data_IF_839760186197
#
_entry.id   IF_839760186197
#
_cell.length_a   1.000
_cell.length_b   1.000
_cell.length_c   1.000
_cell.angle_alpha   90.00
_cell.angle_beta   90.00
_cell.angle_gamma   90.00
#
_symmetry.space_group_name_H-M   'P 1'
#
loop_
_entity.id
_entity.type
_entity.pdbx_description
1 polymer ?
#
# COMPACT_ATOMS: atom_id res chain seq x y z
N UNK A 1 8.31 18.66 -20.27
CA UNK A 1 9.61 18.07 -19.76
C UNK A 1 9.44 17.47 -17.77
N UNK A 2 10.01 18.86 -17.62
CA UNK A 2 10.34 18.37 -15.89
C UNK A 2 8.61 18.17 -15.04
N UNK A 3 7.78 18.52 -15.54
CA UNK A 3 6.47 17.96 -15.15
C UNK A 3 5.60 16.52 -14.92
N UNK A 4 6.03 15.97 -16.25
CA UNK A 4 6.38 14.54 -16.62
C UNK A 4 7.33 13.95 -15.82
N UNK A 5 8.36 14.34 -15.61
CA UNK A 5 9.35 13.40 -15.17
C UNK A 5 9.00 13.34 -13.34
N UNK A 6 8.71 14.64 -12.95
CA UNK A 6 8.22 15.07 -11.39
C UNK A 6 7.04 13.47 -11.23
N UNK A 7 5.79 13.51 -12.23
CA UNK A 7 5.04 12.92 -12.03
C UNK A 7 5.43 11.62 -12.00
N UNK A 8 6.12 10.79 -13.21
CA UNK A 8 6.78 9.15 -13.17
C UNK A 8 7.65 9.39 -11.59
N UNK A 9 8.30 10.31 -11.33
CA UNK A 9 8.69 9.77 -9.59
C UNK A 9 8.22 10.05 -9.03
N UNK A 10 6.82 10.40 -8.87
CA UNK A 10 5.81 10.06 -7.93
C UNK A 10 4.93 8.39 -8.13
N UNK A 11 4.91 8.85 -9.40
CA UNK A 11 4.03 7.08 -9.59
C UNK A 11 5.30 6.09 -8.84
N UNK A 12 6.32 6.02 -9.56
CA UNK A 12 7.39 4.64 -9.16
C UNK A 12 7.64 5.24 -7.56
N UNK A 13 7.93 6.21 -6.62
CA UNK A 13 7.30 6.47 -5.15
C UNK A 13 6.22 5.33 -4.77
N UNK A 14 5.33 5.59 -4.97
CA UNK A 14 3.96 4.60 -5.07
C UNK A 14 4.30 2.98 -5.37
N UNK A 15 5.09 2.67 -7.12
CA UNK A 15 5.63 1.36 -6.11
C UNK A 15 6.38 1.10 -5.53
N UNK A 16 7.39 1.36 -4.84
CA UNK A 16 8.08 1.48 -3.99
C UNK A 16 7.23 1.03 -2.98
N UNK A 17 6.49 2.03 -2.62
CA UNK A 17 5.55 1.66 -1.44
C UNK A 17 4.84 0.56 -1.21
N UNK A 18 4.28 0.11 -2.18
CA UNK A 18 3.73 -0.98 -2.87
C UNK A 18 4.66 -2.56 -2.67
N UNK A 19 6.08 -2.07 -2.77
CA UNK A 19 6.23 -3.71 -2.67
C UNK A 19 6.56 -4.24 -1.46
N UNK A 20 6.90 -3.64 -0.47
CA UNK A 20 7.21 -3.85 1.34
C UNK A 20 5.59 -4.52 1.54
N UNK A 21 4.24 -3.60 1.40
CA UNK A 21 3.78 -3.72 2.10
C UNK A 21 2.53 -4.94 1.73
N UNK A 22 2.80 -5.78 0.71
CA UNK A 22 2.79 -7.24 0.69
C UNK A 22 3.20 -8.54 0.40
N UNK A 23 4.45 -8.35 1.11
CA UNK A 23 5.67 -8.86 1.58
C UNK A 23 5.32 -10.12 2.82
N UNK A 24 5.25 -9.40 4.01
CA UNK A 24 5.00 -9.47 5.17
C UNK A 24 4.25 -11.12 5.64
N UNK A 25 3.07 -11.28 5.00
CA UNK A 25 1.94 -12.15 4.74
C UNK A 25 2.53 -13.42 3.57
N UNK A 26 2.98 -13.19 2.68
CA UNK A 26 3.73 -14.70 2.26
C UNK A 26 4.99 -15.03 2.60
N UNK A 27 5.91 -14.48 3.26
CA UNK A 27 6.74 -14.69 3.86
C UNK A 27 6.58 -15.13 5.60
N UNK A 28 5.88 -14.94 5.51
CA UNK A 28 5.11 -15.01 7.29
C UNK A 28 5.72 -16.45 7.81
N UNK A 29 4.57 -17.49 7.07
CA UNK A 29 5.07 -19.00 7.27
C UNK A 29 6.60 -19.36 7.28
N UNK A 30 7.36 -19.02 6.57
CA UNK A 30 8.82 -18.97 6.57
C UNK A 30 9.85 -18.50 7.89
N UNK A 31 8.84 -17.11 8.13
CA UNK A 31 9.58 -16.18 9.27
C UNK A 31 9.46 -16.70 10.67
N UNK A 32 8.00 -16.85 10.44
CA UNK A 32 7.73 -17.81 11.74
C UNK A 32 8.31 -19.17 12.40
N UNK A 33 8.24 -19.97 11.45
CA UNK A 33 9.10 -20.87 11.31
C UNK A 33 10.92 -20.98 11.69
N UNK A 34 11.42 -20.07 11.15
CA UNK A 34 13.20 -19.62 11.31
C UNK A 34 13.15 -18.84 12.66
N UNK A 35 12.04 -18.97 13.20
CA UNK A 35 12.07 -17.57 14.54
C UNK A 35 11.34 -18.07 15.74
N UNK A 36 10.94 -19.13 15.42
CA UNK A 36 10.19 -20.18 16.91
C UNK A 36 8.68 -19.18 16.83
N UNK A 37 8.18 -18.67 15.74
CA UNK A 37 6.85 -17.31 16.43
C UNK A 37 5.68 -18.28 16.12
N UNK A 38 4.92 -18.04 17.16
CA UNK A 38 3.26 -18.45 16.72
C UNK A 38 2.52 -17.48 15.48
N UNK A 39 1.56 -17.87 14.94
CA UNK A 39 1.04 -17.79 13.42
C UNK A 39 0.44 -15.91 14.13
N UNK A 40 -0.39 -15.96 15.18
CA UNK A 40 -0.78 -14.20 15.60
C UNK A 40 0.85 -13.45 15.27
N UNK A 41 1.60 -13.47 15.77
CA UNK A 41 2.75 -12.43 15.84
C UNK A 41 3.00 -11.48 14.80
N UNK A 42 2.74 -12.09 13.58
CA UNK A 42 2.83 -11.21 12.49
C UNK A 42 1.48 -10.34 12.58
N UNK A 43 0.50 -10.42 13.32
CA UNK A 43 -0.07 -9.26 14.15
C UNK A 43 0.48 -7.81 14.55
N UNK A 44 1.70 -8.47 15.61
CA UNK A 44 2.51 -7.25 16.43
C UNK A 44 3.09 -6.40 15.23
N UNK A 45 4.19 -7.40 14.18
CA UNK A 45 4.48 -6.30 13.31
C UNK A 45 3.59 -5.39 12.86
N UNK A 46 2.38 -5.86 12.09
CA UNK A 46 1.65 -4.80 11.24
C UNK A 46 0.68 -3.88 12.26
N UNK A 47 0.74 -4.48 13.42
CA UNK A 47 0.20 -3.31 14.08
C UNK A 47 1.55 -1.70 14.44
N UNK A 48 2.32 -2.49 14.58
CA UNK A 48 3.69 -1.29 14.87
C UNK A 48 3.55 -0.73 13.75
N UNK A 49 3.65 -1.12 12.40
CA UNK A 49 3.97 -0.87 11.18
C UNK A 49 2.56 0.45 10.98
N UNK A 50 1.52 0.07 11.25
CA UNK A 50 0.54 0.73 11.21
C UNK A 50 0.01 1.84 12.02
N UNK A 51 0.57 1.67 13.12
CA UNK A 51 0.80 2.85 14.65
C UNK A 51 1.68 3.88 13.43
N UNK A 52 2.71 3.37 13.20
CA UNK A 52 4.16 4.28 12.95
C UNK A 52 3.47 5.03 12.00
N UNK A 53 3.08 4.37 11.04
CA UNK A 53 2.40 4.90 9.53
C UNK A 53 1.32 5.88 10.04
N UNK A 54 0.33 5.72 10.96
CA UNK A 54 -0.44 6.88 11.54
C UNK A 54 0.32 8.10 12.21
N UNK A 55 1.30 7.92 12.46
CA UNK A 55 1.43 8.54 13.75
C UNK A 55 2.53 9.72 12.30
N UNK A 56 3.50 8.84 11.47
CA UNK A 56 3.69 9.70 10.43
C UNK A 56 3.47 10.98 9.76
N UNK A 57 1.88 10.18 9.64
CA UNK A 57 0.83 11.06 8.53
C UNK A 57 0.52 12.05 9.92
N UNK A 58 0.05 12.03 10.77
CA UNK A 58 -0.20 13.23 11.95
C UNK A 58 0.64 13.92 11.78
N UNK A 59 1.67 14.08 12.04
CA UNK A 59 2.96 14.52 12.58
C UNK A 59 3.39 14.77 10.51
N UNK A 60 2.96 14.86 10.29
CA UNK A 60 3.84 14.73 9.09
C UNK A 60 3.23 16.11 8.59
N UNK A 61 1.91 16.66 8.53
CA UNK A 61 1.95 17.90 8.22
C UNK A 61 2.34 19.17 8.46
N UNK A 62 3.21 19.25 9.85
CA UNK A 62 3.77 20.43 10.54
C UNK A 62 5.59 19.90 10.07
N UNK A 63 5.70 19.05 9.96
CA UNK A 63 7.90 18.60 9.97
C UNK A 63 7.22 18.99 8.10
N UNK A 64 6.42 18.05 7.28
CA UNK A 64 6.54 17.96 6.02
C UNK A 64 6.35 19.27 5.18
N UNK A 65 5.69 20.21 5.78
CA UNK A 65 5.87 21.87 5.53
C UNK A 65 7.11 22.56 5.54
N UNK A 66 7.83 22.31 6.29
CA UNK A 66 9.28 22.44 6.59
C UNK A 66 9.98 21.95 5.06
N UNK A 67 9.83 20.74 5.32
CA UNK A 67 11.19 19.90 4.67
C UNK A 67 10.73 19.73 2.89
N UNK A 68 9.20 19.94 2.73
CA UNK A 68 9.08 19.79 1.10
C UNK A 68 8.69 18.42 0.84
N UNK A 69 8.37 17.84 -0.22
CA UNK A 69 8.33 16.46 -1.00
C UNK A 69 9.21 15.81 -1.57
N UNK A 70 10.02 16.26 -2.15
CA UNK A 70 11.60 15.63 -2.62
C UNK A 70 12.09 15.07 -1.39
N UNK A 71 12.76 15.73 -0.56
CA UNK A 71 13.32 15.74 0.72
C UNK A 71 12.73 14.35 1.83
N UNK A 72 11.22 14.47 1.56
CA UNK A 72 10.38 13.67 2.61
C UNK A 72 10.76 11.94 2.16
N UNK A 73 10.19 12.00 0.69
CA UNK A 73 10.07 10.75 -0.01
C UNK A 73 11.84 10.55 -0.16
N UNK A 74 12.57 10.88 0.13
CA UNK A 74 14.37 10.37 -0.14
C UNK A 74 14.34 9.61 1.58
N UNK A 75 14.20 10.62 2.12
CA UNK A 75 14.11 10.19 3.87
C UNK A 75 13.72 8.36 4.01
N UNK A 76 12.50 9.03 3.78
CA UNK A 76 11.60 7.84 4.21
C UNK A 76 11.66 6.92 3.27
N UNK A 77 12.24 6.88 1.89
CA UNK A 77 12.76 5.76 1.12
C UNK A 77 14.12 5.37 1.71
N UNK A 78 14.87 5.76 2.30
CA UNK A 78 15.88 5.24 2.82
C UNK A 78 15.62 4.90 4.26
N UNK A 79 14.95 5.20 4.80
CA UNK A 79 14.38 4.98 6.18
C UNK A 79 13.63 3.46 6.21
N UNK A 80 12.92 3.15 4.57
CA UNK A 80 12.32 2.09 4.93
C UNK A 80 12.77 0.83 4.04
N UNK A 81 14.20 1.23 3.32
CA UNK A 81 15.03 0.44 2.51
C UNK A 81 15.85 -0.09 2.97
N UNK A 82 16.22 0.58 4.29
CA UNK A 82 17.19 0.04 6.04
C UNK A 82 16.49 -0.63 6.64
N UNK A 83 15.52 -0.07 6.87
CA UNK A 83 14.51 -1.63 7.81
C UNK A 83 14.63 -2.51 6.83
N UNK A 84 14.17 -2.55 5.67
CA UNK A 84 14.02 -3.87 5.12
C UNK A 84 14.92 -4.78 5.03
N UNK A 85 16.66 -4.56 4.97
CA UNK A 85 17.60 -5.01 4.70
C UNK A 85 17.75 -5.21 6.49
N UNK A 86 17.51 -4.45 7.38
CA UNK A 86 17.20 -5.00 8.40
C UNK A 86 16.75 -6.11 9.10
N UNK A 87 15.57 -6.56 7.78
CA UNK A 87 14.35 -7.58 8.28
C UNK A 87 15.31 -8.37 7.54
N UNK A 88 16.13 -8.61 7.02
CA UNK A 88 16.39 -9.58 5.82
C UNK A 88 17.81 -10.42 7.04
N UNK A 89 18.40 -9.55 7.41
CA UNK A 89 19.78 -9.44 8.91
C UNK A 89 19.16 -9.90 9.97
N UNK A 90 17.74 -9.90 10.25
CA UNK A 90 17.33 -9.48 11.54
C UNK A 90 17.59 -11.47 12.43
N UNK A 91 17.91 -11.73 13.30
CA UNK A 91 18.21 -12.83 13.77
C UNK A 91 17.21 -13.34 15.04
N UNK A 92 16.32 -12.41 15.35
CA UNK A 92 14.92 -12.18 16.29
C UNK A 92 14.00 -11.35 15.78
N UNK A 93 12.84 -11.72 16.43
CA UNK A 93 11.35 -11.04 16.49
C UNK A 93 11.49 -10.01 16.83
N UNK A 94 12.16 -9.72 18.33
CA UNK A 94 12.10 -8.26 18.62
C UNK A 94 12.87 -7.07 17.84
N UNK A 95 13.95 -7.62 16.99
CA UNK A 95 14.66 -6.84 16.37
C UNK A 95 13.68 -6.49 14.99
N UNK A 96 12.71 -7.23 14.62
CA UNK A 96 11.63 -7.22 13.42
C UNK A 96 10.39 -5.92 14.22
N UNK A 97 10.08 -6.20 15.51
CA UNK A 97 8.93 -5.26 15.71
C UNK A 97 10.04 -3.98 15.84
N UNK A 98 11.43 -3.85 16.02
CA UNK A 98 12.40 -2.54 15.96
C UNK A 98 12.35 -1.59 14.88
N UNK A 99 12.77 -2.78 13.73
CA UNK A 99 12.67 -2.63 12.43
C UNK A 99 11.25 -2.07 12.04
N UNK A 100 10.57 -2.76 12.61
CA UNK A 100 8.90 -1.62 12.10
C UNK A 100 8.57 -0.59 11.92
N UNK A 101 8.96 -0.01 13.29
CA UNK A 101 8.84 1.60 13.59
C UNK A 101 9.26 2.27 12.35
N UNK A 102 10.50 2.24 11.79
CA UNK A 102 11.43 3.27 11.04
C UNK A 102 10.60 2.77 9.91
N UNK A 103 10.12 1.50 9.56
CA UNK A 103 9.56 0.84 8.29
C UNK A 103 8.39 1.60 8.21
N UNK A 104 7.62 1.84 9.37
CA UNK A 104 6.12 2.55 9.34
C UNK A 104 5.54 4.06 9.24
N UNK A 105 7.18 4.37 9.80
CA UNK A 105 7.16 5.67 9.68
C UNK A 105 7.63 6.54 8.84
N UNK A 106 8.26 5.56 7.90
CA UNK A 106 8.51 5.84 6.37
C UNK A 106 7.74 5.53 5.33
N UNK A 107 6.89 4.66 5.09
CA UNK A 107 6.08 4.38 4.53
C UNK A 107 4.36 5.34 4.43
N UNK A 108 3.80 5.60 6.02
CA UNK A 108 3.29 6.64 6.16
C UNK A 108 3.31 7.73 5.69
N UNK A 109 4.69 9.10 5.94
CA UNK A 109 5.28 9.77 5.24
C UNK A 109 4.93 9.93 3.59
N UNK A 110 5.24 9.17 3.12
CA UNK A 110 5.57 8.88 1.63
C UNK A 110 3.77 8.84 1.41
N UNK A 111 3.19 7.91 1.94
CA UNK A 111 1.77 8.14 1.03
C UNK A 111 1.12 9.01 1.50
N UNK A 112 1.04 9.77 3.11
CA UNK A 112 0.38 11.30 3.12
C UNK A 112 0.90 12.21 1.79
N UNK A 113 2.07 12.58 1.91
CA UNK A 113 2.31 13.43 1.49
C UNK A 113 2.31 13.13 -0.27
N UNK A 114 2.95 12.26 -0.90
CA UNK A 114 2.27 11.97 -2.57
C UNK A 114 0.59 12.40 -2.53
N UNK A 115 -0.18 11.47 -1.94
CA UNK A 115 -1.43 11.60 -2.10
C UNK A 115 -1.81 13.24 -1.67
N UNK A 116 -1.14 14.18 -0.81
CA UNK A 116 -1.64 15.34 -0.90
C UNK A 116 -0.76 16.22 -2.08
N UNK A 117 0.26 15.92 -2.44
CA UNK A 117 1.17 16.20 -3.75
C UNK A 117 0.11 16.37 -5.24
N UNK A 118 -0.38 15.70 -5.32
CA UNK A 118 -1.24 14.77 -6.52
C UNK A 118 -2.85 15.44 -6.09
N UNK A 119 -3.03 15.78 -5.11
CA UNK A 119 -4.22 16.43 -4.96
C UNK A 119 -4.28 17.47 -5.18
N UNK A 120 -3.35 17.95 -5.11
CA UNK A 120 -3.18 19.74 -5.19
C UNK A 120 -2.82 19.79 -6.51
N UNK A 121 -2.08 19.17 -7.10
CA UNK A 121 -1.17 19.22 -8.79
C UNK A 121 -1.81 18.73 -9.81
N UNK A 122 -2.74 18.07 -9.75
CA UNK A 122 -2.99 16.75 -10.60
C UNK A 122 -4.50 16.41 -10.36
N UNK A 123 -5.25 15.81 -11.26
CA UNK A 123 -6.26 15.50 -11.57
C UNK A 123 -6.69 14.56 -10.64
N UNK A 124 -7.95 13.93 -10.45
CA UNK A 124 -8.85 12.35 -9.71
C UNK A 124 -8.19 11.78 -10.52
N UNK A 125 -7.88 11.71 -11.95
CA UNK A 125 -7.71 10.37 -12.81
C UNK A 125 -5.84 10.01 -12.65
N UNK A 126 -5.65 10.88 -12.25
CA UNK A 126 -3.73 10.74 -11.68
C UNK A 126 -4.03 10.26 -9.99
N UNK A 127 -4.84 10.73 -9.22
CA UNK A 127 -4.83 10.09 -8.18
C UNK A 127 -5.02 8.82 -8.48
N UNK A 128 -6.11 8.29 -9.07
CA UNK A 128 -6.43 6.63 -8.85
C UNK A 128 -5.19 6.09 -9.94
N UNK A 129 -4.67 6.26 -11.09
CA UNK A 129 -3.51 5.75 -11.31
C UNK A 129 -2.08 5.91 -10.12
N UNK A 130 -1.92 7.03 -9.35
CA UNK A 130 -1.32 6.81 -8.26
C UNK A 130 -1.32 5.09 -7.40
N UNK A 131 -2.68 4.97 -7.17
CA UNK A 131 -2.94 4.00 -6.47
C UNK A 131 -2.98 2.57 -7.27
N UNK A 132 -3.53 2.72 -8.54
CA UNK A 132 -2.91 1.43 -9.48
C UNK A 132 -1.29 1.50 -8.80
N UNK A 133 -0.59 2.36 -9.46
CA UNK A 133 1.03 2.08 -9.50
C UNK A 133 1.62 1.35 -7.70
N UNK A 134 0.97 1.80 -6.27
CA UNK A 134 0.75 1.18 -5.37
C UNK A 134 0.20 -0.20 -5.69
N UNK A 135 -0.72 -0.71 -6.48
CA UNK A 135 -1.15 -1.81 -6.63
C UNK A 135 0.07 -2.55 -7.45
N UNK A 136 0.98 -2.32 -8.43
CA UNK A 136 2.26 -3.02 -8.99
C UNK A 136 3.02 -2.93 -8.31
N UNK A 137 3.46 -2.43 -7.58
CA UNK A 137 4.21 -2.65 -6.30
C UNK A 137 3.89 -3.72 -5.49
N UNK A 138 2.37 -3.89 -4.92
CA UNK A 138 1.71 -4.83 -4.15
C UNK A 138 1.50 -6.14 -4.97
N UNK A 139 1.88 -6.18 -6.11
CA UNK A 139 1.67 -7.41 -7.30
C UNK A 139 3.11 -8.21 -7.13
N UNK A 140 4.39 -6.93 -7.46
CA UNK A 140 5.28 -7.34 -7.51
C UNK A 140 6.25 -7.58 -5.92
N UNK A 141 5.46 -7.38 -5.02
CA UNK A 141 6.40 -8.07 -3.84
C UNK A 141 6.42 -9.35 -3.59
N UNK A 142 4.97 -10.27 -3.90
CA UNK A 142 5.06 -11.64 -3.32
C UNK A 142 5.29 -12.15 -4.77
N UNK A 143 5.71 -12.00 -5.74
CA UNK A 143 6.32 -12.21 -6.87
C UNK A 143 7.74 -12.63 -6.68
N UNK A 144 8.30 -11.23 -6.24
CA UNK A 144 9.93 -11.48 -5.89
C UNK A 144 9.76 -12.57 -4.34
N UNK A 145 8.98 -12.53 -3.54
CA UNK A 145 9.31 -13.29 -2.31
C UNK A 145 9.07 -14.59 -2.59
N UNK A 146 8.24 -14.95 -3.37
CA UNK A 146 7.52 -16.49 -4.30
C UNK A 146 9.16 -16.26 -4.73
N UNK A 147 9.73 -15.99 -6.01
CA UNK A 147 11.30 -16.49 -6.22
C UNK A 147 12.11 -16.40 -5.21
N UNK A 148 12.27 -15.48 -4.15
CA UNK A 148 13.26 -15.86 -3.00
C UNK A 148 12.79 -17.45 -2.10
N UNK A 149 11.41 -17.17 -1.71
CA UNK A 149 11.46 -18.70 -0.96
C UNK A 149 11.87 -20.09 -1.64
N UNK A 150 12.35 -20.03 -2.97
CA UNK A 150 12.94 -21.21 -3.54
C UNK A 150 14.25 -21.09 -3.29
N UNK A 151 15.22 -20.20 -2.33
CA UNK A 151 16.75 -20.16 -2.65
C UNK A 151 16.75 -20.32 -0.60
N UNK A 152 18.21 -20.72 -0.55
CA UNK A 152 18.65 -21.20 0.46
C UNK A 152 18.78 -20.59 1.57
N UNK A 153 18.59 -19.35 1.11
CA UNK A 153 18.25 -18.30 2.62
C UNK A 153 16.54 -18.04 2.76
N UNK A 154 16.04 -18.45 2.20
CA UNK A 154 14.33 -17.99 1.71
C UNK A 154 13.90 -16.81 1.67
N UNK A 155 12.66 -16.16 2.85
CA UNK A 155 12.16 -15.30 2.87
C UNK A 155 13.34 -14.02 3.26
N UNK A 156 14.66 -14.16 3.82
CA UNK A 156 15.57 -13.30 4.12
C UNK A 156 16.09 -12.57 2.25
N UNK A 157 16.56 -13.84 1.47
CA UNK A 157 16.81 -13.46 0.03
C UNK A 157 15.20 -12.45 -0.87
N UNK A 158 14.14 -12.99 0.03
CA UNK A 158 13.28 -11.58 -0.61
C UNK A 158 13.16 -10.15 0.12
N UNK A 159 13.55 -9.80 1.37
CA UNK A 159 13.56 -8.87 1.89
C UNK A 159 14.88 -7.89 1.40
N UNK A 160 16.18 -8.88 1.46
CA UNK A 160 17.50 -8.08 0.58
C UNK A 160 17.02 -7.44 -0.92
N UNK A 161 16.63 -8.35 -1.97
CA UNK A 161 16.18 -7.83 -3.04
C UNK A 161 15.01 -6.66 -2.93
N UNK A 162 13.98 -6.69 -2.24
CA UNK A 162 12.89 -5.97 -2.04
C UNK A 162 14.07 -4.54 -1.48
N UNK A 163 15.06 -4.55 -0.14
CA UNK A 163 15.14 -3.69 0.43
C UNK A 163 16.28 -2.97 -0.51
N UNK A 164 16.98 -4.25 -1.45
CA UNK A 164 18.18 -3.59 -2.37
C UNK A 164 17.21 -2.12 -3.70
N UNK A 165 16.01 -3.03 -3.99
CA UNK A 165 15.68 -1.93 -5.34
C UNK A 165 14.84 -0.88 -4.31
N UNK A 166 14.50 -0.83 -3.05
CA UNK A 166 14.20 0.13 -2.05
C UNK A 166 15.54 1.54 -2.22
N UNK A 167 16.28 1.32 -2.16
CA UNK A 167 17.81 1.83 -1.98
C UNK A 167 18.15 2.53 -3.28
N UNK A 168 18.11 1.27 -4.28
CA UNK A 168 18.45 1.27 -5.84
C UNK A 168 17.50 3.30 -6.45
N UNK A 169 15.85 2.92 -5.60
CA UNK A 169 14.72 3.56 -5.80
C UNK A 169 15.32 5.54 -5.18
N UNK A 170 15.84 5.05 -4.02
CA UNK A 170 16.29 5.91 -3.13
C UNK A 170 17.55 7.10 -4.15
N UNK A 171 18.34 6.39 -4.70
CA UNK A 171 19.39 7.02 -5.55
C UNK A 171 18.60 8.19 -6.43
N UNK A 172 17.99 7.47 -7.26
CA UNK A 172 16.75 8.02 -8.23
C UNK A 172 15.90 9.72 -7.73
N UNK A 173 15.69 9.09 -6.27
CA UNK A 173 14.84 10.03 -5.78
C UNK A 173 15.85 11.51 -5.08
N UNK A 174 17.13 10.73 -5.08
CA UNK A 174 18.37 11.53 -4.47
C UNK A 174 18.56 13.14 -6.06
N UNK A 175 18.58 11.77 -6.99
CA UNK A 175 19.01 13.01 -8.41
C UNK A 175 18.07 13.93 -8.67
N UNK A 176 16.28 13.46 -8.59
CA UNK A 176 15.35 14.12 -8.59
C UNK A 176 14.89 15.35 -7.42
N UNK A 177 15.78 15.36 -7.04
CA UNK A 177 15.47 16.14 -5.49
C UNK A 177 15.29 17.83 -6.31
N UNK A 178 16.52 18.00 -6.91
CA UNK A 178 16.37 19.58 -7.72
C UNK A 178 15.18 19.98 -8.44
N UNK A 179 14.54 18.76 -9.08
CA UNK A 179 13.36 19.35 -9.50
C UNK A 179 11.97 19.58 -8.49
N UNK A 180 11.85 18.67 -7.55
CA UNK A 180 11.04 18.84 -6.57
C UNK A 180 11.81 20.02 -6.31
N UNK A 181 12.67 20.85 -5.55
CA UNK A 181 13.03 22.10 -4.92
C UNK A 181 12.19 23.55 -6.15
N UNK A 182 12.42 23.16 -7.32
CA UNK A 182 12.04 24.45 -8.32
C UNK A 182 10.58 24.28 -8.56
N UNK A 183 10.19 22.73 -8.73
CA UNK A 183 8.65 22.92 -8.44
C UNK A 183 7.88 23.88 -7.38
N UNK A 184 8.39 23.41 -6.20
CA UNK A 184 7.72 24.18 -5.17
C UNK A 184 8.04 25.67 -4.59
N UNK A 185 9.66 26.03 -5.14
CA UNK A 185 9.30 27.51 -5.12
C UNK A 185 8.38 27.99 -6.61
N UNK A 186 8.16 27.35 -7.36
CA UNK A 186 6.71 27.76 -8.66
C UNK A 186 6.22 27.90 -8.22
N UNK A 187 5.70 27.27 -7.40
CA UNK A 187 4.01 26.88 -6.82
C UNK A 187 3.65 28.00 -5.34
N UNK A 188 5.28 28.10 -4.47
CA UNK A 188 5.05 29.17 -3.63
C UNK A 188 4.69 30.69 -4.02
N UNK A 189 5.56 31.02 -4.92
CA UNK A 189 5.38 32.05 -6.04
C UNK A 189 3.32 32.14 -6.54
N UNK A 190 3.28 31.12 -6.72
CA UNK A 190 1.67 30.98 -7.87
C UNK A 190 0.63 30.55 -6.47
N UNK A 191 0.86 30.32 -5.61
CA UNK A 191 0.23 30.42 -3.86
C UNK A 191 -0.57 31.49 -3.24
N UNK A 192 0.47 32.77 -3.39
CA UNK A 192 0.37 34.03 -3.04
C UNK A 192 -1.18 34.86 -3.66
N UNK A 193 -1.83 34.31 -4.92
CA UNK A 193 -3.02 34.49 -4.86
C UNK A 193 -4.36 34.39 -5.28
N UNK A 194 -4.48 33.44 -4.64
CA UNK A 194 -5.35 32.39 -4.60
C UNK A 194 -6.15 32.02 -3.04
N UNK A 195 -7.40 32.86 -2.62
CA UNK A 195 -7.77 32.67 -1.20
C UNK A 195 -8.80 30.91 -1.20
N UNK A 196 -8.30 30.18 -0.69
CA UNK A 196 -8.78 28.70 -0.35
C UNK A 196 -10.12 29.51 0.34
N UNK A 197 -11.51 29.45 -0.15
CA UNK A 197 -12.81 30.19 0.74
C UNK A 197 -12.87 28.47 1.33
N UNK A 198 -13.39 28.90 3.13
CA UNK A 198 -13.31 27.59 3.75
C UNK A 198 -14.58 27.25 3.34
N UNK A 199 -14.98 25.65 3.53
CA UNK A 199 -15.86 25.04 3.36
C UNK A 199 -17.17 24.89 4.17
N UNK A 200 -18.55 25.35 4.42
CA UNK A 200 -18.88 25.02 5.90
C UNK A 200 -18.94 24.06 6.46
N UNK A 201 -18.98 24.22 7.94
CA UNK A 201 -19.06 22.58 9.00
C UNK A 201 -19.54 21.56 8.17
N UNK A 202 -19.24 20.56 8.33
CA UNK A 202 -19.33 19.17 7.67
C UNK A 202 -20.58 18.59 8.92
N UNK A 203 -21.86 17.67 8.59
CA UNK A 203 -22.42 17.08 9.36
C UNK A 203 -21.57 16.53 10.69
N UNK A 204 -21.78 16.76 11.70
CA UNK A 204 -21.03 15.07 12.59
C UNK A 204 -20.62 14.01 12.07
N UNK A 205 -22.02 13.33 12.22
CA UNK A 205 -22.45 11.91 11.38
C UNK A 205 -21.26 11.52 10.59
N UNK A 206 -21.60 12.36 9.81
CA UNK A 206 -20.61 12.19 8.09
C UNK A 206 -19.21 12.23 7.98
N UNK A 207 -18.82 13.02 9.61
CA UNK A 207 -16.93 13.27 9.69
C UNK A 207 -16.78 11.85 10.27
N UNK A 208 -17.39 11.00 11.16
CA UNK A 208 -17.18 10.11 11.63
C UNK A 208 -17.53 8.65 10.96
N UNK A 209 -18.40 8.62 10.19
CA UNK A 209 -18.55 7.27 9.19
C UNK A 209 -17.58 7.47 8.83
N UNK A 210 -16.86 8.47 7.73
CA UNK A 210 -15.30 8.58 6.32
C UNK A 210 -14.61 7.60 7.35
N UNK A 211 -13.93 8.06 8.39
CA UNK A 211 -13.01 6.88 8.82
C UNK A 211 -13.22 5.48 9.44
N UNK A 212 -14.42 5.28 9.39
CA UNK A 212 -14.45 3.88 10.04
C UNK A 212 -15.34 3.07 8.51
N UNK A 213 -15.25 3.58 7.69
CA UNK A 213 -15.59 2.90 6.32
C UNK A 213 -14.59 2.36 5.86
N UNK A 214 -13.24 3.86 5.88
CA UNK A 214 -11.98 3.48 5.73
C UNK A 214 -11.21 2.07 6.06
N UNK A 215 -11.65 2.49 7.67
CA UNK A 215 -10.88 1.56 8.71
C UNK A 215 -11.80 0.14 8.03
N UNK A 216 -12.92 -0.06 8.05
CA UNK A 216 -13.46 -1.15 7.63
C UNK A 216 -13.14 -2.22 6.72
N UNK A 217 -12.63 -0.99 5.34
CA UNK A 217 -12.04 -1.41 4.20
C UNK A 217 -10.45 -2.11 4.07
N UNK A 218 -9.75 -1.40 4.87
CA UNK A 218 -8.58 -1.92 5.48
C UNK A 218 -8.22 -2.92 6.05
N UNK A 219 -9.04 -3.29 6.65
CA UNK A 219 -9.33 -4.29 7.83
C UNK A 219 -9.79 -5.43 6.57
N UNK A 220 -10.36 -5.34 5.73
CA UNK A 220 -10.52 -7.03 4.82
C UNK A 220 -8.87 -6.74 3.85
N UNK A 221 -8.36 -5.41 3.42
CA UNK A 221 -7.77 -6.01 2.20
C UNK A 221 -6.01 -5.77 3.30
N UNK A 222 -5.88 -5.59 4.51
CA UNK A 222 -4.49 -5.74 4.81
C UNK A 222 -4.92 -7.18 5.89
N UNK A 223 -5.92 -7.86 6.06
CA UNK A 223 -6.17 -9.03 6.84
C UNK A 223 -5.92 -9.85 5.84
N UNK A 224 -6.76 -9.52 4.73
CA UNK A 224 -6.64 -10.82 3.11
C UNK A 224 -4.86 -10.71 2.72
N UNK A 225 -4.06 -9.40 2.56
CA UNK A 225 -3.25 -9.52 2.13
C UNK A 225 -1.85 -10.63 3.67
N UNK A 226 -2.12 -10.09 4.66
CA UNK A 226 -1.73 -10.84 5.77
C UNK A 226 -1.75 -12.27 5.95
N UNK A 227 -2.86 -12.92 5.91
CA UNK A 227 -3.67 -13.66 6.57
C UNK A 227 -3.41 -15.19 5.50
N UNK A 228 -3.73 -14.34 4.30
CA UNK A 228 -3.68 -15.19 2.72
C UNK A 228 -2.82 -16.35 2.58
N UNK A 229 -1.15 -15.80 2.60
CA UNK A 229 -0.68 -16.94 2.49
C UNK A 229 -0.61 -18.04 3.72
N UNK A 230 -0.89 -17.69 4.55
CA UNK A 230 -0.71 -18.52 5.95
C UNK A 230 -1.81 -19.70 5.81
N UNK A 231 -2.99 -19.15 5.26
CA UNK A 231 -3.84 -19.86 5.23
C UNK A 231 -4.08 -20.59 3.76
N UNK A 232 -3.42 -20.37 3.00
CA UNK A 232 -2.96 -21.28 2.12
C UNK A 232 -2.14 -22.67 2.66
N UNK A 233 -1.12 -22.15 3.06
CA UNK A 233 0.53 -22.84 3.34
C UNK A 233 -0.13 -23.86 4.35
N UNK A 234 -0.62 -23.17 5.56
CA UNK A 234 -1.26 -24.05 6.94
C UNK A 234 -2.25 -24.66 6.78
N UNK A 235 -3.60 -23.84 5.95
CA UNK A 235 -4.83 -24.70 6.28
C UNK A 235 -5.08 -25.31 5.01
N UNK A 236 -4.59 -25.44 3.63
CA UNK A 236 -4.73 -26.20 2.38
C UNK A 236 -3.43 -26.39 2.05
N UNK A 237 -2.25 -26.72 2.60
CA UNK A 237 -1.47 -27.71 2.28
C UNK A 237 -0.60 -27.14 0.45
N UNK A 238 -1.04 -26.29 0.45
CA UNK A 238 -0.14 -25.68 -0.28
C UNK A 238 1.78 -25.13 -0.05
N UNK A 239 2.48 -25.45 -1.43
CA UNK A 239 3.58 -24.85 -0.94
C UNK A 239 3.91 -23.26 -0.81
N UNK A 240 4.80 -22.83 -0.56
CA UNK A 240 4.86 -21.39 -0.03
C UNK A 240 5.29 -20.54 -1.36
N UNK A 241 5.78 -21.14 -2.30
CA UNK A 241 5.64 -20.14 -3.79
C UNK A 241 4.39 -19.89 -4.39
N UNK A 242 3.83 -21.15 -4.34
CA UNK A 242 2.47 -21.33 -5.45
C UNK A 242 1.86 -20.43 -4.18
N UNK A 243 1.51 -20.47 -3.18
CA UNK A 243 0.68 -19.33 -1.88
C UNK A 243 1.07 -17.96 -2.37
N UNK A 244 2.71 -17.27 -2.44
CA UNK A 244 2.92 -16.42 -2.51
C UNK A 244 2.74 -15.84 -3.72
N UNK A 245 2.38 -16.91 -5.16
CA UNK A 245 1.66 -16.72 -6.47
C UNK A 245 0.43 -16.04 -6.17
N UNK A 246 -0.35 -16.63 -5.47
CA UNK A 246 -1.89 -16.71 -5.41
C UNK A 246 -2.20 -15.48 -4.49
N UNK A 247 -1.76 -14.96 -3.46
CA UNK A 247 -1.48 -13.74 -2.84
C UNK A 247 -1.08 -12.65 -3.89
N UNK A 248 -0.01 -12.51 -4.59
CA UNK A 248 -0.04 -11.67 -5.94
C UNK A 248 -1.09 -11.60 -7.26
N UNK A 249 -1.47 -12.43 -7.35
CA UNK A 249 -2.75 -12.52 -7.98
C UNK A 249 -4.01 -11.59 -7.10
N UNK A 250 -3.96 -12.16 -5.93
CA UNK A 250 -5.13 -10.92 -5.51
C UNK A 250 -4.69 -9.50 -5.30
N UNK A 251 -3.48 -9.59 -5.21
CA UNK A 251 -2.90 -7.75 -5.18
C UNK A 251 -3.14 -7.19 -7.07
N UNK A 252 -2.66 -8.23 -7.82
CA UNK A 252 -2.90 -8.02 -8.83
C UNK A 252 -4.20 -7.57 -9.45
N UNK A 253 -5.19 -8.37 -8.94
CA UNK A 253 -6.95 -7.91 -9.23
C UNK A 253 -7.19 -6.77 -8.71
N UNK A 254 -6.64 -6.22 -7.36
CA UNK A 254 -6.67 -5.07 -7.15
C UNK A 254 -6.14 -3.73 -7.79
N UNK A 255 -5.16 -4.47 -8.27
CA UNK A 255 -4.44 -3.39 -9.17
C UNK A 255 -5.07 -3.11 -10.57
N UNK A 256 -5.56 -4.37 -11.69
CA UNK A 256 -6.22 -3.70 -13.06
C UNK A 256 -7.57 -3.60 -12.05
N UNK A 257 -8.25 -3.79 -11.02
CA UNK A 257 -9.53 -3.07 -10.80
C UNK A 257 -8.98 -1.78 -10.52
N UNK A 258 -8.03 -0.98 -10.05
CA UNK A 258 -7.99 -0.12 -9.58
C UNK A 258 -7.93 0.99 -10.98
N UNK A 259 -7.21 0.68 -11.92
CA UNK A 259 -6.96 1.34 -13.20
C UNK A 259 -8.39 1.38 -14.32
N UNK A 260 -8.76 -0.13 -13.68
CA UNK A 260 -10.48 -0.23 -14.56
C UNK A 260 -11.57 0.46 -14.15
N UNK A 261 -11.29 1.22 -12.74
CA UNK A 261 -11.88 1.92 -11.77
C UNK A 261 -12.08 3.36 -12.89
N UNK A 262 -10.74 4.12 -13.03
CA UNK A 262 -10.73 5.62 -13.49
C UNK A 262 -11.28 5.40 -14.72
N UNK A 263 -11.80 3.97 -15.40
CA UNK A 263 -12.89 4.48 -16.76
C UNK A 263 -14.26 4.03 -16.17
N UNK A 264 -14.30 3.07 -15.71
CA UNK A 264 -15.95 2.41 -14.96
C UNK A 264 -16.83 3.90 -14.25
N UNK A 265 -15.71 4.79 -13.84
CA UNK A 265 -16.63 6.03 -13.09
C UNK A 265 -17.07 6.78 -14.16
N UNK A 266 -17.21 6.88 -15.18
CA UNK A 266 -17.21 7.66 -16.37
C UNK A 266 -18.64 6.93 -16.87
N UNK A 267 -19.41 5.69 -16.48
CA UNK A 267 -20.31 5.59 -16.95
C UNK A 267 -20.88 5.20 -15.80
N UNK A 268 -20.14 4.58 -14.93
CA UNK A 268 -21.12 4.44 -13.58
C UNK A 268 -21.02 5.59 -12.05
N UNK A 269 -22.16 5.46 -11.59
CA UNK A 269 -21.73 6.54 -10.31
C UNK A 269 -20.98 5.71 -9.07
N UNK A 270 -20.17 6.49 -8.58
CA UNK A 270 -19.25 6.00 -7.59
C UNK A 270 -19.86 5.33 -6.66
N UNK A 271 -21.14 5.81 -6.05
CA UNK A 271 -22.31 4.69 -5.33
C UNK A 271 -22.77 3.75 -5.57
N UNK A 272 -23.08 3.21 -7.32
CA UNK A 272 -23.25 2.20 -7.43
C UNK A 272 -22.30 1.10 -7.80
N UNK A 273 -20.53 1.89 -8.05
CA UNK A 273 -19.58 0.86 -8.78
C UNK A 273 -19.46 0.23 -7.36
N UNK A 274 -19.19 1.48 -6.33
CA UNK A 274 -19.14 0.87 -4.76
C UNK A 274 -19.79 -0.17 -4.23
N UNK A 275 -21.43 -0.25 -4.07
CA UNK A 275 -22.07 -1.51 -4.22
C UNK A 275 -21.94 -2.68 -4.92
N UNK A 276 -21.80 -2.65 -6.17
CA UNK A 276 -21.51 -3.84 -6.94
C UNK A 276 -20.32 -4.43 -6.21
N UNK A 277 -19.39 -3.82 -5.85
CA UNK A 277 -17.88 -4.23 -5.51
C UNK A 277 -18.41 -4.99 -4.17
N UNK A 278 -18.29 -4.36 -3.26
CA UNK A 278 -18.84 -4.96 -2.02
C UNK A 278 -19.68 -6.31 -2.54
N UNK A 279 -20.50 -6.26 -2.95
CA UNK A 279 -21.07 -7.33 -3.53
C UNK A 279 -19.78 -8.54 -4.13
N UNK A 280 -19.38 -8.40 -5.20
CA UNK A 280 -18.04 -9.08 -5.49
C UNK A 280 -17.10 -9.65 -4.72
N UNK A 281 -16.60 -8.57 -3.72
CA UNK A 281 -15.61 -8.52 -2.63
C UNK A 281 -16.39 -9.85 -1.63
N UNK A 282 -17.46 -9.50 -1.31
CA UNK A 282 -18.48 -10.61 -0.34
C UNK A 282 -18.41 -12.31 -0.87
N UNK A 283 -18.74 -11.73 -1.87
CA UNK A 283 -18.48 -13.49 -2.92
C UNK A 283 -17.59 -13.91 -3.16
N UNK A 284 -16.87 -13.39 -3.03
CA UNK A 284 -15.07 -13.50 -3.45
C UNK A 284 -14.74 -14.16 -2.13
N UNK A 285 -14.72 -13.57 -0.99
CA UNK A 285 -14.47 -14.00 0.64
C UNK A 285 -15.06 -15.03 1.04
N UNK A 286 -16.39 -15.51 0.54
CA UNK A 286 -16.68 -16.45 0.85
C UNK A 286 -16.74 -17.65 0.28
N UNK A 287 -16.19 -17.62 -1.26
CA UNK A 287 -15.45 -18.61 -1.67
C UNK A 287 -14.29 -18.84 -1.37
N UNK A 288 -13.46 -17.58 -0.97
CA UNK A 288 -11.95 -17.63 -0.43
C UNK A 288 -11.95 -18.67 1.35
N UNK A 289 -12.85 -18.23 1.87
CA UNK A 289 -13.30 -18.69 3.28
C UNK A 289 -13.37 -19.95 3.60
N UNK A 290 -14.33 -20.59 2.18
CA UNK A 290 -15.04 -22.12 2.46
C UNK A 290 -13.88 -22.92 1.84
N UNK A 291 -13.75 -24.21 3.39
CA UNK A 291 -12.97 -25.06 2.99
C UNK A 291 -13.86 -26.10 2.39
N UNK A 292 -15.00 -25.99 2.35
CA UNK A 292 -15.74 -26.90 1.23
C UNK A 292 -16.11 -27.17 -0.09
N UNK A 293 -14.90 -26.22 -0.55
CA UNK A 293 -14.98 -26.22 -1.80
C UNK A 293 -13.87 -26.27 -2.57
N UNK A 294 -13.34 -26.86 -3.97
CA UNK A 294 -12.39 -27.29 -4.91
C UNK A 294 -11.86 -26.24 -5.06
N UNK A 295 -10.26 -26.34 -4.57
CA UNK A 295 -9.26 -25.64 -4.13
C UNK A 295 -9.49 -24.34 -5.42
N UNK A 296 -9.41 -24.72 -6.84
CA UNK A 296 -9.73 -23.47 -7.81
C UNK A 296 -10.51 -23.12 -7.30
N UNK A 297 -12.04 -22.80 -7.30
CA UNK A 297 -12.59 -21.85 -6.50
C UNK A 297 -12.56 -21.54 -5.55
N UNK A 298 -12.02 -21.67 -4.63
CA UNK A 298 -11.78 -21.24 -3.36
C UNK A 298 -10.58 -20.05 -4.30
N UNK A 299 -9.53 -20.20 -4.50
CA UNK A 299 -8.45 -19.61 -4.81
C UNK A 299 -8.81 -18.64 -6.39
N UNK A 300 -10.19 -18.74 -7.00
CA UNK A 300 -10.80 -17.62 -7.75
C UNK A 300 -11.77 -16.76 -7.16
N UNK A 301 -11.96 -17.19 -6.01
CA UNK A 301 -12.44 -16.25 -4.51
C UNK A 301 -11.69 -15.45 -3.99
N UNK A 302 -10.38 -15.65 -3.95
CA UNK A 302 -9.17 -14.69 -3.34
C UNK A 302 -8.78 -13.47 -4.69
N UNK A 303 -8.99 -13.95 -5.66
CA UNK A 303 -9.03 -13.22 -7.24
C UNK A 303 -10.22 -12.21 -6.82
N UNK A 304 -11.46 -13.00 -6.82
CA UNK A 304 -12.35 -12.12 -6.63
C UNK A 304 -12.69 -11.22 -5.75
N UNK A 305 -12.47 -11.62 -4.37
CA UNK A 305 -12.56 -10.55 -3.17
C UNK A 305 -11.24 -9.23 -3.85
N UNK A 306 -10.11 -9.26 -4.36
CA UNK A 306 -9.10 -8.76 -5.06
C UNK A 306 -9.52 -7.61 -5.75
N UNK A 307 -10.81 -8.11 -6.82
CA UNK A 307 -11.50 -7.54 -8.26
C UNK A 307 -12.45 -6.53 -7.36
N UNK A 308 -13.29 -6.69 -5.96
CA UNK A 308 -14.17 -6.20 -5.26
C UNK A 308 -13.56 -4.90 -4.29
N UNK A 309 -12.52 -5.37 -3.63
CA UNK A 309 -11.93 -4.58 -3.14
C UNK A 309 -11.08 -3.04 -3.93
N UNK A 310 -11.02 -3.03 -4.93
CA UNK A 310 -10.07 -2.58 -5.94
C UNK A 310 -11.04 -0.84 -5.81
N UNK A 311 -12.01 -0.69 -6.56
CA UNK A 311 -12.38 0.73 -6.39
C UNK A 311 -12.82 1.50 -5.23
N UNK A 312 -13.04 0.66 -4.03
CA UNK A 312 -14.13 0.82 -2.96
C UNK A 312 -13.02 2.44 -2.40
N UNK A 313 -11.65 2.03 -2.11
CA UNK A 313 -10.66 2.93 -1.54
C UNK A 313 -10.85 4.51 -2.31
N UNK A 314 -9.87 4.18 -3.43
CA UNK A 314 -10.39 5.60 -4.89
C UNK A 314 -12.01 6.42 -4.61
N UNK A 315 -13.11 5.45 -4.77
CA UNK A 315 -14.53 5.98 -4.81
C UNK A 315 -14.60 6.51 -3.14
N UNK A 316 -14.32 6.29 -2.00
CA UNK A 316 -14.17 6.92 -1.05
C UNK A 316 -13.30 7.89 -0.46
N UNK A 317 -12.46 7.92 -1.12
CA UNK A 317 -11.19 9.64 -1.33
C UNK A 317 -12.08 9.95 -2.11
N UNK A 318 -12.72 9.86 -3.45
CA UNK A 318 -12.63 11.18 -3.96
C UNK A 318 -14.29 11.69 -3.50
N UNK A 319 -15.47 11.06 -2.75
CA UNK A 319 -16.50 11.04 -2.48
C UNK A 319 -16.39 12.06 -0.61
N UNK A 320 -15.48 11.24 -0.21
CA UNK A 320 -15.01 12.46 0.80
C UNK A 320 -14.42 13.70 0.69
N UNK A 321 -13.47 13.75 -0.23
CA UNK A 321 -12.92 15.35 -0.24
C UNK A 321 -13.87 15.79 -1.47
N UNK A 322 -15.17 15.54 -1.73
CA UNK A 322 -16.30 16.20 -2.72
C UNK A 322 -17.29 16.75 -1.44
N UNK A 323 -17.33 16.11 -0.39
CA UNK A 323 -18.75 16.41 0.73
C UNK A 323 -17.66 17.16 2.24
N UNK A 324 -16.70 16.76 2.10
CA UNK A 324 -15.79 18.19 3.49
C UNK A 324 -14.88 18.50 2.54
#
# INVERSE_FOLDING_TARGET
MTQALLLATVYLAFISLGLPDSVLGVAWPGMRASLGQDLASAGLITLVLTVGSALSSFVGGRVLARWGTGPVVTVSGLLTGLALLGFALSPSFALLLLLAVPLGLGAGAVDARLNQFVAAHYSARHMNWLHGCWGVGATLGPLIMASALTSATGWRQGYLWIGGVQLGLVLLFLLVLPLWQRHQAQSAASAAVSPTTPKGPAPTLALWLAPALYLAYAAVEISTGLWAGSLLVDGRGLDAKTAALWVSCFFGAIMLGRFATGLLTLRLGNRQLVRLCIAVASVGAALFASNALPAPLSLAGLVLLGLGCAPIYPCLMHETARRF
#
